data_IF_422260609055
#
_entry.id   IF_422260609055
#
_cell.length_a   1.000
_cell.length_b   1.000
_cell.length_c   1.000
_cell.angle_alpha   90.00
_cell.angle_beta   90.00
_cell.angle_gamma   90.00
#
_symmetry.space_group_name_H-M   'P 1'
#
loop_
_entity.id
_entity.type
_entity.pdbx_description
1 polymer ?
#
# COMPACT_ATOMS: atom_id res chain seq x y z
N UNK A 1 12.90 -12.61 82.48
CA UNK A 1 12.44 -11.82 81.43
C UNK A 1 14.14 -11.21 80.96
N UNK A 2 14.79 -10.73 81.44
CA UNK A 2 15.96 -9.53 81.05
C UNK A 2 17.21 -10.44 80.08
N UNK A 3 16.87 -11.88 80.27
CA UNK A 3 17.90 -13.23 79.40
C UNK A 3 17.63 -12.90 78.02
N UNK A 4 15.74 -12.92 77.96
CA UNK A 4 15.08 -12.75 76.60
C UNK A 4 15.05 -12.12 75.56
N UNK A 5 15.21 -10.44 76.14
CA UNK A 5 15.32 -8.88 75.62
C UNK A 5 16.81 -9.00 74.83
N UNK A 6 17.85 -9.40 75.49
CA UNK A 6 19.00 -9.60 75.12
C UNK A 6 19.61 -10.22 73.76
N UNK A 7 18.92 -11.02 73.90
CA UNK A 7 18.94 -12.43 72.49
C UNK A 7 18.01 -11.78 71.51
N UNK A 8 17.10 -11.19 71.47
CA UNK A 8 16.45 -10.31 70.58
C UNK A 8 17.19 -9.68 70.55
N UNK A 9 17.67 -8.50 70.75
CA UNK A 9 18.47 -7.02 70.43
C UNK A 9 19.70 -7.63 69.81
N UNK A 10 20.07 -8.94 70.12
CA UNK A 10 21.12 -9.52 68.80
C UNK A 10 20.98 -10.22 67.89
N UNK A 11 19.54 -10.54 67.54
CA UNK A 11 19.20 -10.60 66.37
C UNK A 11 18.78 -9.95 65.64
N UNK A 12 18.75 -8.53 65.44
CA UNK A 12 18.31 -7.29 64.88
C UNK A 12 19.75 -7.02 63.93
N UNK A 13 21.08 -7.36 64.47
CA UNK A 13 22.26 -6.42 64.08
C UNK A 13 22.81 -7.05 63.15
N UNK A 14 21.88 -8.33 62.39
CA UNK A 14 22.85 -9.42 61.29
C UNK A 14 22.06 -9.26 59.78
N UNK A 15 21.44 -7.67 59.82
CA UNK A 15 20.64 -7.17 58.42
C UNK A 15 21.52 -6.65 58.00
N UNK A 16 22.45 -6.28 58.12
CA UNK A 16 23.37 -5.04 57.35
C UNK A 16 24.59 -5.46 56.30
N UNK A 17 24.15 -6.39 55.63
CA UNK A 17 24.76 -6.77 54.94
C UNK A 17 24.78 -5.77 53.63
N UNK A 18 25.31 -4.64 53.49
CA UNK A 18 25.44 -3.82 52.53
C UNK A 18 25.41 -4.62 51.33
N UNK A 19 24.33 -4.35 49.96
CA UNK A 19 24.22 -4.50 48.86
C UNK A 19 25.67 -3.47 48.40
N UNK A 20 26.67 -4.24 47.80
CA UNK A 20 27.52 -3.97 46.40
C UNK A 20 26.80 -3.48 45.58
N UNK A 21 27.22 -1.81 45.51
CA UNK A 21 26.60 -1.43 43.86
C UNK A 21 27.02 -2.13 42.87
N UNK A 22 26.27 -3.13 42.70
CA UNK A 22 26.69 -3.46 41.24
C UNK A 22 26.78 -2.71 40.20
N UNK A 23 28.30 -2.20 39.81
CA UNK A 23 28.47 -1.33 38.51
C UNK A 23 28.46 -2.48 37.77
N UNK A 24 27.31 -2.81 37.20
CA UNK A 24 27.16 -3.17 35.91
C UNK A 24 27.38 -2.21 34.94
N UNK A 25 28.82 -1.86 34.41
CA UNK A 25 28.76 -1.47 32.87
C UNK A 25 28.16 -2.51 32.35
N UNK A 26 26.81 -1.60 31.92
CA UNK A 26 26.22 -2.28 30.83
C UNK A 26 27.12 -1.29 29.84
N UNK A 27 27.87 -1.81 29.04
CA UNK A 27 28.43 -1.09 27.78
C UNK A 27 26.93 -1.45 26.61
N UNK A 28 26.47 -0.20 26.88
CA UNK A 28 25.41 -0.17 25.54
C UNK A 28 26.22 -0.30 24.45
N UNK A 29 26.61 -1.10 24.10
CA UNK A 29 27.15 -1.11 22.77
C UNK A 29 25.93 -0.43 21.88
N UNK A 30 26.30 0.88 21.54
CA UNK A 30 25.44 1.21 20.42
C UNK A 30 25.60 0.57 19.51
N UNK A 31 24.50 -0.14 19.50
CA UNK A 31 24.39 -1.33 17.84
C UNK A 31 24.48 0.03 16.79
N UNK A 32 25.50 0.75 16.49
CA UNK A 32 25.62 1.44 15.11
C UNK A 32 24.17 1.03 14.24
N UNK A 33 23.27 1.32 14.82
CA UNK A 33 22.49 1.50 13.56
C UNK A 33 22.71 2.01 12.54
N UNK A 34 22.91 0.54 11.57
CA UNK A 34 23.63 0.44 9.87
C UNK A 34 22.42 1.60 9.16
N UNK A 35 23.04 3.05 8.61
CA UNK A 35 22.43 3.95 8.10
C UNK A 35 21.69 3.66 7.35
N UNK A 36 19.88 3.32 7.76
CA UNK A 36 19.21 3.07 6.66
C UNK A 36 19.53 4.07 5.29
N UNK A 37 20.09 3.86 3.97
CA UNK A 37 20.10 4.79 3.29
C UNK A 37 18.82 4.56 2.76
N UNK A 38 17.62 4.82 3.03
CA UNK A 38 16.32 4.94 2.56
C UNK A 38 16.41 5.74 0.98
N UNK A 39 17.00 4.60 0.09
CA UNK A 39 17.37 5.35 -1.43
C UNK A 39 15.65 5.28 -1.74
N UNK A 40 14.59 6.67 -1.40
CA UNK A 40 13.71 6.75 -1.25
C UNK A 40 13.86 7.50 -2.80
N UNK A 41 13.82 6.71 -3.60
CA UNK A 41 13.61 7.48 -4.90
C UNK A 41 12.54 6.41 -5.77
N UNK A 42 11.57 6.36 -5.28
CA UNK A 42 10.46 5.57 -5.98
C UNK A 42 9.63 6.62 -6.56
N UNK A 43 9.29 7.83 -6.00
CA UNK A 43 8.81 9.44 -7.04
C UNK A 43 10.13 9.99 -7.20
N UNK A 44 10.30 10.17 -8.46
CA UNK A 44 10.91 10.79 -9.56
C UNK A 44 10.46 11.58 -10.69
N UNK A 45 10.85 13.15 -10.09
CA UNK A 45 9.94 14.23 -11.60
C UNK A 45 11.13 13.82 -12.54
N UNK A 46 10.20 14.02 -13.73
CA UNK A 46 10.84 13.88 -15.16
C UNK A 46 10.12 14.98 -15.80
N UNK A 47 10.41 15.32 -16.95
CA UNK A 47 10.28 16.75 -17.54
C UNK A 47 8.41 17.02 -17.93
N UNK A 48 7.87 15.96 -18.11
CA UNK A 48 6.44 16.07 -18.15
C UNK A 48 5.80 15.34 -17.42
N UNK A 49 5.81 14.41 -16.31
CA UNK A 49 5.35 13.98 -15.56
C UNK A 49 6.14 13.52 -14.23
N UNK A 50 5.49 12.77 -12.69
CA UNK A 50 6.12 12.60 -12.15
C UNK A 50 5.91 10.55 -11.79
N UNK A 51 7.06 10.11 -12.32
CA UNK A 51 7.35 9.00 -12.56
C UNK A 51 6.87 8.49 -10.70
N UNK A 52 6.62 7.23 -10.31
CA UNK A 52 6.03 6.41 -9.09
C UNK A 52 6.47 5.18 -9.25
N UNK A 53 7.85 4.62 -9.01
CA UNK A 53 8.21 3.18 -9.05
C UNK A 53 7.34 2.40 -7.77
N UNK A 54 6.74 1.63 -7.18
CA UNK A 54 6.31 1.11 -6.23
C UNK A 54 7.03 0.57 -5.47
N UNK A 55 7.55 0.13 -4.27
CA UNK A 55 8.79 -0.74 -3.94
C UNK A 55 7.33 -2.16 -3.31
N UNK A 56 8.55 -2.88 -2.79
CA UNK A 56 7.91 -4.15 -2.33
C UNK A 56 6.68 -4.21 -1.44
N UNK A 57 7.53 -3.10 -0.45
CA UNK A 57 6.53 -2.73 0.53
C UNK A 57 5.30 -2.04 0.37
N UNK A 58 5.36 -1.61 0.02
CA UNK A 58 3.93 -0.64 -0.92
C UNK A 58 2.94 -1.77 -1.67
N UNK A 59 3.76 -2.76 -2.70
CA UNK A 59 2.63 -3.48 -3.32
C UNK A 59 2.58 -4.55 -2.13
N UNK A 60 2.92 -4.73 -1.01
CA UNK A 60 2.28 -5.89 0.21
C UNK A 60 1.36 -5.23 0.61
N UNK A 61 1.19 -4.55 0.96
CA UNK A 61 0.68 -3.42 1.76
C UNK A 61 -0.85 -2.95 1.28
N UNK A 62 -1.12 -3.12 -0.13
CA UNK A 62 -1.99 -2.82 -0.98
C UNK A 62 -2.48 -3.89 -1.56
N UNK A 63 -4.25 -4.03 -1.79
CA UNK A 63 -5.23 -5.19 -2.21
C UNK A 63 -5.36 -4.42 -3.36
N UNK A 64 -5.91 -3.63 -3.64
CA UNK A 64 -6.01 -3.10 -5.00
C UNK A 64 -5.61 -1.96 -5.28
N UNK A 65 -5.69 -1.84 -6.78
CA UNK A 65 -5.12 -0.41 -7.50
C UNK A 65 -4.76 0.69 -7.03
N UNK A 66 -5.91 1.08 -6.51
CA UNK A 66 -6.14 2.12 -5.65
C UNK A 66 -5.98 2.44 -4.12
N UNK A 67 -5.76 1.35 -3.50
CA UNK A 67 -4.42 0.99 -2.24
C UNK A 67 -3.16 1.23 -2.74
N UNK A 68 -2.56 1.18 -3.77
CA UNK A 68 -1.34 1.33 -4.67
C UNK A 68 -1.18 2.84 -4.63
N UNK A 69 -2.34 3.00 -5.14
CA UNK A 69 -2.04 4.95 -5.47
C UNK A 69 -2.27 5.77 -4.13
N UNK A 70 -2.85 4.94 -3.46
CA UNK A 70 -2.85 6.07 -2.39
C UNK A 70 -1.25 5.46 -1.03
N UNK A 71 -1.09 4.20 -1.54
CA UNK A 71 0.36 4.16 -0.67
C UNK A 71 1.70 4.84 -1.01
N UNK A 72 1.67 5.08 -2.49
CA UNK A 72 2.53 5.75 -3.12
C UNK A 72 2.64 7.24 -2.80
N UNK A 73 1.59 8.01 -2.50
CA UNK A 73 2.13 9.14 -1.99
C UNK A 73 2.24 10.51 -2.90
N UNK A 74 1.53 10.07 -4.03
CA UNK A 74 1.63 11.14 -5.12
C UNK A 74 1.85 12.40 -4.76
N UNK A 75 2.88 13.44 -4.98
CA UNK A 75 2.45 14.91 -4.59
C UNK A 75 1.27 15.68 -5.39
N UNK A 76 0.27 16.32 -4.29
CA UNK A 76 -0.99 16.67 -5.12
C UNK A 76 -2.08 15.52 -5.50
N UNK A 77 -2.35 14.29 -5.47
CA UNK A 77 -2.78 13.03 -5.94
C UNK A 77 -3.36 12.87 -4.54
N UNK A 78 -4.65 13.48 -4.24
CA UNK A 78 -5.93 12.32 -3.58
C UNK A 78 -6.49 11.43 -4.35
N UNK A 79 -6.65 10.31 -3.25
CA UNK A 79 -7.20 8.59 -3.40
C UNK A 79 -8.30 8.41 -2.87
N UNK A 80 -9.64 8.61 -3.44
CA UNK A 80 -10.70 7.87 -2.48
C UNK A 80 -11.20 6.70 -3.11
N UNK A 81 -10.88 5.64 -2.05
CA UNK A 81 -10.88 4.46 -2.46
C UNK A 81 -11.89 3.91 -2.27
N UNK A 82 -13.19 4.59 -1.96
CA UNK A 82 -14.33 3.93 -1.46
C UNK A 82 -15.50 4.53 -3.02
N UNK A 83 -15.06 5.24 -3.95
CA UNK A 83 -15.54 5.84 -4.73
C UNK A 83 -14.81 5.71 -5.78
N UNK A 84 -13.79 5.12 -5.97
CA UNK A 84 -12.74 5.41 -6.92
C UNK A 84 -12.11 6.69 -7.29
N UNK A 85 -12.44 7.44 -6.97
CA UNK A 85 -12.25 8.82 -7.56
C UNK A 85 -10.41 8.89 -6.73
N UNK A 86 -10.37 9.68 -8.35
CA UNK A 86 -8.59 10.54 -7.56
C UNK A 86 -8.67 11.81 -8.53
N UNK A 87 -8.10 12.62 -7.26
CA UNK A 87 -8.32 14.07 -7.42
C UNK A 87 -6.83 14.68 -6.96
N UNK A 88 -7.14 16.03 -7.81
CA UNK A 88 -5.84 17.07 -7.21
C UNK A 88 -6.44 18.39 -7.00
N UNK A 89 -6.10 19.21 -6.27
CA UNK A 89 -6.11 20.64 -5.99
C UNK A 89 -7.18 21.36 -6.93
N UNK A 90 -6.36 20.98 -8.41
CA UNK A 90 -7.76 21.94 -9.45
C UNK A 90 -8.07 21.25 -10.29
N UNK A 91 -8.76 19.46 -9.81
CA UNK A 91 -10.10 18.62 -10.49
C UNK A 91 -9.43 17.35 -9.95
N UNK A 92 -10.28 16.65 -11.01
CA UNK A 92 -10.34 14.63 -10.66
C UNK A 92 -9.49 14.52 -12.09
N UNK A 93 -8.73 13.43 -12.07
CA UNK A 93 -7.79 13.03 -13.00
C UNK A 93 -7.81 11.93 -13.32
N UNK A 94 -7.72 11.30 -14.54
CA UNK A 94 -8.54 10.89 -15.34
C UNK A 94 -7.44 9.76 -15.42
N UNK A 95 -8.02 8.20 -15.42
CA UNK A 95 -7.21 6.84 -15.16
C UNK A 95 -6.84 6.27 -16.03
N UNK A 96 -5.63 5.79 -17.00
CA UNK A 96 -5.48 4.75 -17.46
C UNK A 96 -4.19 3.84 -17.09
N UNK A 97 -4.66 2.52 -18.11
CA UNK A 97 -4.41 0.73 -17.85
C UNK A 97 -3.25 1.07 -19.26
N UNK A 98 -1.93 1.40 -19.34
CA UNK A 98 -1.07 1.19 -20.44
C UNK A 98 -1.25 2.23 -21.44
N UNK A 99 -1.55 3.06 -21.12
CA UNK A 99 -2.20 4.41 -22.15
C UNK A 99 -3.36 4.71 -22.65
N UNK A 100 -4.00 3.48 -21.84
CA UNK A 100 -5.74 2.80 -22.41
C UNK A 100 -6.73 3.83 -21.15
N UNK A 101 -7.59 4.56 -21.49
CA UNK A 101 -8.44 5.06 -20.55
C UNK A 101 -9.10 3.95 -20.06
N UNK A 102 -9.50 4.35 -18.74
CA UNK A 102 -10.15 2.96 -17.80
C UNK A 102 -11.19 3.61 -16.73
N UNK A 103 -11.95 2.90 -16.66
CA UNK A 103 -13.51 3.14 -15.38
C UNK A 103 -12.77 2.72 -14.24
N UNK A 104 -13.11 3.30 -13.25
CA UNK A 104 -12.80 2.85 -11.34
C UNK A 104 -12.93 1.24 -11.11
N UNK A 105 -13.52 0.41 -12.01
CA UNK A 105 -13.85 -0.97 -11.28
C UNK A 105 -12.48 -1.64 -11.97
N UNK A 106 -12.19 -1.14 -13.23
CA UNK A 106 -10.76 -2.09 -14.14
C UNK A 106 -9.65 -1.45 -13.04
N UNK A 107 -9.93 -0.49 -12.20
CA UNK A 107 -8.46 0.13 -11.00
C UNK A 107 -8.59 -0.43 -9.95
N UNK A 108 -9.71 -0.91 -9.66
CA UNK A 108 -10.14 -1.51 -8.59
C UNK A 108 -9.52 -3.01 -8.42
N UNK A 109 -9.34 -3.59 -9.64
CA UNK A 109 -9.43 -5.04 -9.88
C UNK A 109 -7.82 -5.15 -10.01
N UNK A 110 -7.24 -4.03 -10.14
CA UNK A 110 -5.39 -4.56 -10.49
C UNK A 110 -5.06 -4.98 -9.32
N UNK A 111 -3.72 -6.19 -9.64
CA UNK A 111 -3.00 -6.69 -8.63
C UNK A 111 -2.35 -5.86 -8.14
N UNK A 112 -1.89 -5.17 -7.41
CA UNK A 112 -0.61 -3.90 -7.00
C UNK A 112 0.57 -4.84 -7.73
N UNK A 113 1.07 -6.04 -7.27
CA UNK A 113 2.83 -7.08 -7.53
C UNK A 113 2.59 -6.99 -8.90
N UNK A 114 1.70 -6.88 -9.88
CA UNK A 114 1.43 -6.53 -11.59
C UNK A 114 1.96 -5.25 -12.19
N UNK A 115 1.88 -4.28 -11.14
CA UNK A 115 1.89 -3.05 -11.55
C UNK A 115 3.56 -2.77 -11.78
N UNK A 116 4.17 -2.13 -12.82
CA UNK A 116 5.37 -1.66 -12.63
C UNK A 116 5.45 -0.46 -12.57
N UNK A 117 4.90 0.39 -12.64
CA UNK A 117 4.92 1.76 -11.90
C UNK A 117 3.65 2.78 -12.31
N UNK A 118 3.67 4.01 -11.91
CA UNK A 118 2.94 4.98 -12.35
C UNK A 118 3.31 6.41 -12.80
N UNK A 119 2.69 6.72 -13.56
CA UNK A 119 3.16 7.98 -14.55
C UNK A 119 1.90 9.07 -14.05
N UNK A 120 2.38 9.81 -13.61
CA UNK A 120 1.22 11.27 -13.15
C UNK A 120 1.57 12.15 -14.06
N UNK A 121 1.07 12.51 -14.98
CA UNK A 121 0.94 13.98 -15.88
C UNK A 121 0.44 15.01 -14.59
N UNK A 122 0.88 16.17 -14.51
CA UNK A 122 0.14 17.53 -14.24
C UNK A 122 -0.09 18.39 -14.93
N UNK A 123 0.59 18.50 -16.33
CA UNK A 123 0.37 18.75 -17.38
C UNK A 123 0.26 17.70 -18.63
N UNK A 124 -0.87 17.22 -18.67
CA UNK A 124 -1.08 15.95 -19.86
C UNK A 124 -0.68 16.74 -21.08
N UNK A 125 0.33 15.76 -21.80
CA UNK A 125 0.47 16.13 -23.17
C UNK A 125 0.41 14.87 -23.95
N UNK A 126 0.60 15.33 -25.31
CA UNK A 126 0.22 14.05 -26.14
C UNK A 126 -1.15 13.68 -26.68
N UNK A 127 -1.03 12.33 -26.25
CA UNK A 127 -2.31 11.28 -26.13
C UNK A 127 -3.32 12.02 -24.86
N UNK A 128 -2.56 12.60 -23.48
CA UNK A 128 -3.63 13.08 -22.97
C UNK A 128 -3.98 14.43 -22.61
N UNK A 129 -3.69 15.19 -23.89
CA UNK A 129 -3.79 16.62 -23.85
C UNK A 129 -4.71 16.95 -23.70
N UNK A 130 -6.35 16.10 -23.85
CA UNK A 130 -7.24 16.69 -23.76
C UNK A 130 -7.85 16.57 -21.87
N UNK A 131 -7.26 15.82 -20.88
CA UNK A 131 -7.39 15.66 -19.52
C UNK A 131 -7.29 16.86 -18.88
N UNK A 132 -7.26 17.52 -17.44
CA UNK A 132 -7.05 18.42 -17.07
C UNK A 132 -5.76 17.85 -16.41
N UNK A 133 -5.75 15.99 -15.82
CA UNK A 133 -4.44 15.82 -15.14
C UNK A 133 -4.99 14.49 -15.68
N UNK A 134 -3.54 13.75 -16.41
CA UNK A 134 -3.69 12.13 -16.07
C UNK A 134 -3.12 11.14 -15.30
N UNK A 135 -3.08 10.18 -15.08
CA UNK A 135 -2.65 9.11 -14.25
C UNK A 135 -2.44 7.60 -15.09
N UNK A 136 -1.49 7.28 -15.59
CA UNK A 136 -1.11 6.17 -16.54
C UNK A 136 -0.75 4.89 -15.58
N UNK A 137 -1.15 3.73 -15.26
CA UNK A 137 -0.94 2.57 -14.66
C UNK A 137 -0.39 1.51 -15.75
N UNK A 138 1.06 1.93 -15.58
CA UNK A 138 2.11 0.64 -16.34
C UNK A 138 2.43 -0.82 -15.73
N UNK A 139 1.49 -1.49 -16.60
CA UNK A 139 1.79 -3.36 -16.15
C UNK A 139 3.18 -3.78 -16.28
N UNK A 140 3.42 -4.63 -15.80
CA UNK A 140 4.86 -5.57 -16.13
C UNK A 140 4.58 -6.03 -17.04
N UNK A 141 5.33 -6.74 -17.83
CA UNK A 141 4.97 -7.22 -19.03
C UNK A 141 4.97 -8.54 -18.37
N UNK A 142 3.80 -9.27 -19.03
CA UNK A 142 3.44 -10.64 -18.91
C UNK A 142 3.46 -11.81 -19.78
N UNK A 143 4.08 -12.09 -19.81
CA UNK A 143 4.92 -13.36 -21.14
C UNK A 143 3.49 -14.14 -21.38
N UNK A 144 3.85 -14.92 -20.51
CA UNK A 144 2.61 -16.50 -19.96
C UNK A 144 2.31 -16.29 -18.82
N UNK A 145 0.66 -16.72 -19.28
CA UNK A 145 -0.18 -17.26 -17.74
C UNK A 145 -1.17 -16.39 -17.70
N UNK A 146 -1.85 -16.20 -16.51
CA UNK A 146 -2.99 -15.60 -16.28
C UNK A 146 -3.60 -15.85 -15.01
N UNK A 147 -4.28 -14.79 -15.06
CA UNK A 147 -5.21 -14.80 -13.50
C UNK A 147 -6.77 -14.25 -13.70
N UNK A 148 -7.06 -15.04 -12.47
CA UNK A 148 -8.97 -14.57 -12.23
C UNK A 148 -8.96 -14.69 -10.58
N UNK A 149 -9.34 -12.76 -11.21
CA UNK A 149 -10.15 -12.08 -9.61
C UNK A 149 -11.67 -12.04 -9.44
N UNK A 150 -12.28 -12.37 -8.01
CA UNK A 150 -13.53 -12.45 -7.79
C UNK A 150 -13.37 -11.58 -6.51
N UNK A 151 -13.87 -10.06 -6.64
CA UNK A 151 -14.19 -9.22 -5.51
C UNK A 151 -15.64 -9.50 -5.37
N UNK A 152 -16.15 -9.45 -4.12
CA UNK A 152 -17.41 -9.86 -3.96
C UNK A 152 -17.73 -8.53 -2.76
N UNK A 153 -18.49 -8.16 -2.75
CA UNK A 153 -19.05 -7.10 -1.34
C UNK A 153 -20.44 -6.90 -1.73
N UNK A 154 -21.05 -7.45 -0.26
CA UNK A 154 -22.89 -7.99 0.18
C UNK A 154 -22.76 -6.88 1.62
N UNK A 155 -23.75 -6.40 1.24
CA UNK A 155 -24.58 -5.21 2.32
C UNK A 155 -25.14 -6.24 3.18
N UNK A 156 -25.12 -6.24 4.63
CA UNK A 156 -25.64 -6.81 5.58
C UNK A 156 -27.27 -6.55 5.83
N UNK A 157 -28.43 -7.13 5.38
CA UNK A 157 -29.93 -6.22 5.80
C UNK A 157 -30.82 -5.85 4.43
N UNK A 158 -29.53 -5.86 3.46
CA UNK A 158 -30.15 -5.80 2.05
C UNK A 158 -29.72 -6.69 0.90
N UNK A 159 -30.36 -6.77 -0.45
CA UNK A 159 -30.15 -7.63 -1.58
C UNK A 159 -28.71 -6.64 -1.99
N UNK A 160 -28.77 -5.57 -1.70
CA UNK A 160 -27.86 -4.80 -2.74
C UNK A 160 -25.96 -5.55 -2.62
N UNK A 161 -25.78 -6.26 -3.34
CA UNK A 161 -24.10 -6.73 -3.54
C UNK A 161 -23.15 -6.24 -5.01
N UNK A 162 -22.19 -5.96 -4.72
CA UNK A 162 -21.00 -5.82 -5.41
C UNK A 162 -20.20 -6.85 -5.77
N UNK A 163 -20.49 -7.23 -7.32
CA UNK A 163 -19.55 -8.68 -7.40
C UNK A 163 -19.27 -8.42 -8.64
N UNK A 164 -17.82 -8.33 -9.01
CA UNK A 164 -16.87 -8.52 -9.76
C UNK A 164 -15.79 -9.25 -10.27
N UNK A 165 -15.72 -9.75 -11.43
CA UNK A 165 -15.13 -11.01 -11.78
C UNK A 165 -13.69 -10.34 -12.81
N UNK A 166 -13.02 -10.22 -12.99
CA UNK A 166 -11.70 -10.27 -14.19
C UNK A 166 -11.02 -11.38 -14.17
N UNK A 167 -10.82 -11.86 -15.65
CA UNK A 167 -9.84 -12.73 -15.75
C UNK A 167 -8.70 -12.11 -17.08
N UNK A 168 -7.63 -12.24 -16.52
CA UNK A 168 -6.35 -11.63 -17.50
C UNK A 168 -5.79 -13.04 -18.32
N UNK A 169 -5.59 -13.66 -19.34
CA UNK A 169 -5.28 -14.51 -20.29
C UNK A 169 -3.84 -14.17 -20.85
N UNK A 170 -2.79 -14.24 -21.00
CA UNK A 170 -1.71 -13.61 -21.84
C UNK A 170 -1.09 -15.26 -22.10
N UNK A 171 -0.70 -15.47 -23.83
CA UNK A 171 0.38 -16.16 -24.60
C UNK A 171 1.10 -15.34 -24.88
N UNK A 172 2.03 -15.33 -25.43
CA UNK A 172 3.16 -14.61 -26.09
C UNK A 172 2.61 -13.36 -26.39
N UNK A 173 2.61 -13.03 -27.77
CA UNK A 173 1.76 -11.26 -28.31
C UNK A 173 0.33 -11.37 -27.69
N UNK A 174 -0.40 -12.13 -27.32
CA UNK A 174 -1.86 -12.04 -27.23
C UNK A 174 -2.27 -12.54 -26.35
N UNK A 175 -2.96 -11.54 -25.78
CA UNK A 175 -3.98 -11.09 -24.23
C UNK A 175 -5.88 -11.37 -24.49
N UNK A 176 -5.82 -12.13 -23.89
CA UNK A 176 -7.52 -12.15 -23.51
C UNK A 176 -7.95 -11.05 -21.94
N UNK A 177 -8.66 -10.60 -22.08
CA UNK A 177 -9.30 -9.89 -20.64
C UNK A 177 -10.54 -9.88 -20.73
N UNK A 178 -11.33 -10.94 -19.99
CA UNK A 178 -12.66 -11.05 -19.37
C UNK A 178 -13.02 -10.15 -18.11
N UNK A 179 -14.37 -9.27 -18.03
CA UNK A 179 -14.15 -8.77 -17.12
C UNK A 179 -15.74 -9.01 -17.38
N UNK A 180 -16.31 -8.96 -15.46
CA UNK A 180 -18.07 -9.53 -15.75
C UNK A 180 -17.83 -8.48 -14.31
N UNK A 181 -19.37 -7.63 -14.22
CA UNK A 181 -19.42 -7.11 -13.05
C UNK A 181 -21.19 -7.28 -12.96
N UNK A 182 -21.53 -7.44 -11.06
CA UNK A 182 -22.79 -6.83 -11.14
C UNK A 182 -22.78 -5.79 -9.92
N UNK A 183 -23.98 -4.65 -10.21
CA UNK A 183 -23.86 -3.60 -9.18
C UNK A 183 -25.26 -3.74 -9.27
N UNK A 184 -25.82 -3.75 -7.82
CA UNK A 184 -27.54 -3.37 -7.28
C UNK A 184 -28.38 -4.25 -8.03
N UNK A 185 -28.29 -5.28 -8.50
CA UNK A 185 -29.12 -6.13 -9.40
C UNK A 185 -28.66 -5.68 -10.97
N UNK A 186 -27.47 -4.84 -11.66
CA UNK A 186 -27.45 -5.04 -12.79
C UNK A 186 -26.10 -5.55 -13.52
N UNK A 187 -26.57 -6.73 -14.02
CA UNK A 187 -25.16 -7.17 -14.77
C UNK A 187 -24.60 -6.69 -16.12
N UNK A 188 -23.10 -6.59 -15.99
CA UNK A 188 -22.60 -6.20 -17.36
C UNK A 188 -21.30 -6.98 -17.70
N UNK A 189 -20.96 -7.19 -18.93
CA UNK A 189 -20.19 -7.80 -19.79
C UNK A 189 -19.52 -7.23 -20.40
N UNK A 190 -18.18 -7.28 -20.60
CA UNK A 190 -17.40 -6.75 -21.17
C UNK A 190 -16.20 -7.09 -21.94
#
# INVERSE_FOLDING_TARGET
MKTLFVTIMCLCFNVSYAQKPDTTKTSVQAKELDEVVVKASYLTREDDHILAIPTKEQRKHAVTGYDLLNNLMIPGVSVERSTGSVTTPSGAATLYIDGRKVDFREVQSLRPKDIARVDFFDVPTGKYAKDAYAINIVMKPLNNGGYTQLDASQGIGYLNGDYNLVSKFVTGTKSLNIWAGSMGGKATLI
#
